data_IF_561949207323
#
_entry.id   IF_561949207323
#
_cell.length_a   1.000
_cell.length_b   1.000
_cell.length_c   1.000
_cell.angle_alpha   90.00
_cell.angle_beta   90.00
_cell.angle_gamma   90.00
#
_symmetry.space_group_name_H-M   'P 1'
#
loop_
_entity.id
_entity.type
_entity.pdbx_description
1 polymer ?
#
# COMPACT_ATOMS: atom_id res chain seq x y z
N UNK A 1 6.42 1.57 -11.47
CA UNK A 1 5.00 0.92 -10.83
C UNK A 1 3.61 2.17 -11.37
N UNK A 2 3.76 3.22 -10.87
CA UNK A 2 2.61 4.38 -11.37
C UNK A 2 2.16 4.12 -12.88
N UNK A 3 2.83 4.41 -13.68
CA UNK A 3 1.91 4.15 -14.58
C UNK A 3 1.62 2.56 -15.51
N UNK A 4 2.32 1.84 -14.83
CA UNK A 4 1.98 0.73 -14.97
C UNK A 4 0.09 -0.19 -14.26
N UNK A 5 0.14 0.78 -12.67
CA UNK A 5 -1.20 0.71 -12.21
C UNK A 5 -1.95 1.44 -12.96
N UNK A 6 -2.06 2.58 -13.33
CA UNK A 6 -2.67 3.48 -14.31
C UNK A 6 -3.47 2.70 -15.37
N UNK A 7 -2.29 1.92 -16.12
CA UNK A 7 -2.75 1.36 -17.36
C UNK A 7 -3.42 -0.11 -17.21
N UNK A 8 -3.10 -0.63 -16.16
CA UNK A 8 -4.11 -1.67 -15.55
C UNK A 8 -5.57 -1.07 -14.93
N UNK A 9 -5.46 0.25 -14.45
CA UNK A 9 -6.24 0.42 -14.14
C UNK A 9 -7.05 1.65 -14.27
N UNK A 10 -7.52 2.04 -15.51
CA UNK A 10 -7.80 3.14 -15.95
C UNK A 10 -8.70 4.04 -15.67
N UNK A 11 -9.28 3.46 -14.84
CA UNK A 11 -10.72 4.15 -14.01
C UNK A 11 -10.49 4.45 -12.62
N UNK A 12 -9.49 3.85 -12.43
CA UNK A 12 -9.34 3.82 -10.48
C UNK A 12 -7.98 5.31 -10.51
N UNK A 13 -8.36 6.01 -9.02
CA UNK A 13 -7.26 7.01 -8.75
C UNK A 13 -6.40 6.13 -8.19
N UNK A 14 -5.30 6.49 -8.46
CA UNK A 14 -3.51 5.84 -8.25
C UNK A 14 -2.90 6.88 -7.17
N UNK A 15 -2.93 7.44 -5.84
CA UNK A 15 -2.16 8.14 -5.40
C UNK A 15 -0.48 7.25 -4.90
N UNK A 16 0.40 8.12 -5.16
CA UNK A 16 2.20 7.85 -4.64
C UNK A 16 2.04 8.28 -3.39
N UNK A 17 3.17 7.49 -2.43
CA UNK A 17 3.70 7.77 -1.45
C UNK A 17 2.43 8.80 -0.23
N UNK A 18 1.68 7.80 -0.33
CA UNK A 18 0.57 7.91 1.16
C UNK A 18 1.21 7.75 2.24
N UNK A 19 0.62 8.46 3.32
CA UNK A 19 1.07 8.44 4.85
C UNK A 19 0.05 7.73 5.45
N UNK A 20 0.33 7.13 6.52
CA UNK A 20 -0.44 6.10 6.96
C UNK A 20 -1.09 6.88 7.91
N UNK A 21 -0.72 7.61 8.12
CA UNK A 21 -2.12 8.65 9.01
C UNK A 21 -3.12 9.18 8.29
N UNK A 22 -2.86 8.95 7.20
CA UNK A 22 -4.01 9.18 6.50
C UNK A 22 -4.97 8.09 6.34
N UNK A 23 -4.56 6.76 6.33
CA UNK A 23 -5.22 5.92 6.15
C UNK A 23 -6.02 4.91 7.46
N UNK A 24 -5.03 5.48 8.49
CA UNK A 24 -5.30 4.69 9.88
C UNK A 24 -5.67 5.71 10.76
N UNK A 25 -6.54 5.92 12.02
CA UNK A 25 -7.00 6.41 12.85
C UNK A 25 -6.35 5.67 13.91
N UNK A 26 -6.07 6.77 15.06
CA UNK A 26 -6.54 6.02 16.62
C UNK A 26 -6.38 7.17 17.40
N UNK A 27 -7.23 7.08 18.58
CA UNK A 27 -7.55 7.80 19.55
C UNK A 27 -6.48 8.43 20.46
N UNK A 28 -5.37 7.51 20.69
CA UNK A 28 -4.03 7.16 22.03
C UNK A 28 -3.20 7.48 20.97
N UNK A 29 -2.15 8.92 21.06
CA UNK A 29 -1.07 9.20 20.75
C UNK A 29 -0.22 8.33 20.70
N UNK A 30 0.38 7.88 21.53
CA UNK A 30 1.28 6.70 21.73
C UNK A 30 1.47 6.18 20.36
N UNK A 31 0.08 4.93 20.07
CA UNK A 31 -0.50 4.45 18.82
C UNK A 31 -0.34 4.80 17.64
N UNK A 32 -0.56 6.64 17.59
CA UNK A 32 -0.48 7.28 16.76
C UNK A 32 0.74 7.01 15.72
N UNK A 33 1.72 7.75 16.91
CA UNK A 33 3.11 7.36 16.83
C UNK A 33 3.70 6.56 16.20
N UNK A 34 3.31 5.19 16.19
CA UNK A 34 3.78 4.12 15.50
C UNK A 34 3.72 4.71 14.21
N UNK A 35 2.62 5.34 13.45
CA UNK A 35 2.74 5.10 11.95
C UNK A 35 2.92 6.59 11.77
N UNK A 36 2.99 7.84 12.18
CA UNK A 36 2.76 9.07 11.87
C UNK A 36 4.26 9.40 10.83
N UNK A 37 5.22 8.09 11.22
CA UNK A 37 5.92 8.99 9.93
C UNK A 37 6.39 7.44 8.85
N UNK A 38 5.11 6.80 8.64
CA UNK A 38 5.09 5.28 7.70
C UNK A 38 4.43 6.36 6.33
N UNK A 39 4.73 5.84 5.25
CA UNK A 39 4.62 6.03 4.20
C UNK A 39 4.55 4.86 3.56
N UNK A 40 2.94 4.46 2.62
CA UNK A 40 2.98 3.38 1.78
C UNK A 40 3.31 3.57 -0.42
N UNK A 41 3.88 2.67 -0.44
CA UNK A 41 4.01 3.25 -2.41
C UNK A 41 3.08 3.62 -3.05
N UNK A 42 2.12 3.26 -2.61
CA UNK A 42 0.96 3.70 -3.85
C UNK A 42 -0.33 2.75 -2.69
N UNK A 43 -1.68 3.89 -3.11
CA UNK A 43 -2.74 3.74 -2.98
C UNK A 43 -4.18 3.27 -3.99
N UNK A 44 -4.33 2.34 -4.28
CA UNK A 44 -5.34 2.40 -5.24
C UNK A 44 -6.92 2.49 -4.98
N UNK A 45 -7.60 3.45 -5.53
CA UNK A 45 -8.52 3.91 -4.97
C UNK A 45 -9.84 3.59 -6.42
N UNK A 46 -11.23 3.38 -6.03
CA UNK A 46 -12.19 3.21 -6.32
C UNK A 46 -12.46 4.57 -7.45
N UNK A 47 -13.47 4.65 -8.24
CA UNK A 47 -13.99 6.20 -8.75
C UNK A 47 -14.94 6.68 -7.49
N UNK A 48 -15.27 6.17 -6.40
CA UNK A 48 -15.61 6.93 -5.29
C UNK A 48 -15.03 6.86 -4.45
N UNK A 49 -13.54 6.99 -4.16
CA UNK A 49 -12.80 6.69 -3.57
C UNK A 49 -12.01 5.86 -2.18
N UNK A 50 -12.91 4.94 -2.48
CA UNK A 50 -12.84 3.46 -0.85
C UNK A 50 -11.51 2.97 -2.33
N UNK A 51 -10.97 2.45 -0.71
CA UNK A 51 -9.25 2.12 -0.73
C UNK A 51 -9.45 0.59 -1.25
N UNK A 52 -9.11 0.22 -2.20
CA UNK A 52 -9.15 -1.21 -3.02
C UNK A 52 -8.30 -1.71 -2.50
N UNK A 53 -7.17 -1.08 -2.46
CA UNK A 53 -5.70 -1.91 -1.99
C UNK A 53 -4.81 -1.30 -1.98
N UNK A 54 -3.57 -1.16 -0.99
CA UNK A 54 -2.16 -0.57 -0.94
C UNK A 54 -1.41 -1.54 -1.84
N UNK A 55 -0.52 -0.76 -2.42
CA UNK A 55 0.14 -1.80 -3.07
C UNK A 55 1.76 -0.98 -2.71
N UNK A 56 2.40 -1.86 -2.15
CA UNK A 56 4.06 -1.55 -1.46
C UNK A 56 5.11 -2.24 -2.31
N UNK A 57 6.13 -1.77 -2.94
CA UNK A 57 7.43 -2.29 -3.88
C UNK A 57 8.47 -2.67 -2.97
N UNK A 58 8.92 -3.94 -2.98
CA UNK A 58 10.17 -4.36 -2.41
C UNK A 58 11.65 -4.23 -3.15
N UNK A 59 12.40 -3.96 -2.58
CA UNK A 59 13.89 -4.04 -2.66
C UNK A 59 14.11 -5.48 -2.85
N UNK A 60 14.65 -6.02 -3.54
CA UNK A 60 15.71 -7.40 -3.51
C UNK A 60 16.74 -7.46 -2.38
N UNK A 61 17.28 -6.48 -2.23
CA UNK A 61 18.31 -5.74 -1.27
C UNK A 61 17.91 -5.73 0.55
N UNK A 62 16.70 -5.76 0.83
CA UNK A 62 16.41 -5.60 1.93
C UNK A 62 16.75 -6.89 3.22
N UNK A 63 17.88 -7.41 2.80
CA UNK A 63 17.98 -8.25 3.65
C UNK A 63 18.45 -7.74 5.09
N UNK A 64 17.77 -8.13 5.91
CA UNK A 64 17.40 -7.66 7.62
C UNK A 64 16.42 -6.36 7.74
N UNK A 65 15.59 -6.44 6.80
CA UNK A 65 14.23 -5.36 7.14
C UNK A 65 13.26 -5.97 7.42
N UNK A 66 13.13 -7.13 7.14
CA UNK A 66 11.88 -8.42 6.80
C UNK A 66 10.56 -7.72 7.82
N UNK A 67 11.06 -8.09 9.46
CA UNK A 67 10.49 -7.52 10.15
C UNK A 67 9.67 -6.08 10.22
N UNK A 68 10.60 -4.98 10.02
CA UNK A 68 9.83 -3.76 10.25
C UNK A 68 9.00 -4.03 8.27
N UNK A 69 9.31 -4.39 7.82
CA UNK A 69 8.01 -4.64 6.77
C UNK A 69 6.70 -5.38 7.13
N UNK A 70 7.13 -6.83 7.53
CA UNK A 70 6.02 -7.58 8.35
C UNK A 70 5.16 -6.52 9.45
N UNK A 71 5.78 -5.47 10.04
CA UNK A 71 5.05 -4.38 10.79
C UNK A 71 4.44 -3.88 10.58
N UNK A 72 4.76 -3.05 9.51
CA UNK A 72 4.25 -2.34 8.63
C UNK A 72 3.06 -2.74 8.12
N UNK A 73 2.93 -3.93 7.08
CA UNK A 73 1.30 -4.98 6.42
C UNK A 73 0.84 -4.65 7.58
N UNK A 74 0.87 -5.53 9.19
CA UNK A 74 0.28 -6.07 9.91
C UNK A 74 -0.64 -4.47 10.47
N UNK A 75 0.20 -3.45 10.42
CA UNK A 75 -0.60 -1.98 10.88
C UNK A 75 -1.71 -1.86 10.06
N UNK A 76 -1.49 -1.71 8.79
CA UNK A 76 -2.25 -1.60 7.24
C UNK A 76 -3.81 -3.36 7.30
N UNK A 77 -2.89 -4.01 7.42
CA UNK A 77 -4.45 -5.51 7.92
C UNK A 77 -5.23 -4.90 9.01
N UNK A 78 -4.15 -4.59 9.85
CA UNK A 78 -5.35 -4.66 11.45
C UNK A 78 -5.84 -3.33 10.90
N UNK A 79 -6.01 -2.48 9.98
CA UNK A 79 -6.76 -1.59 9.89
C UNK A 79 -7.87 -1.79 8.69
N UNK A 80 -7.84 -3.02 8.16
CA UNK A 80 -8.57 -3.29 7.28
C UNK A 80 -8.66 -3.13 5.83
N UNK A 81 -7.37 -2.93 5.37
CA UNK A 81 -6.39 -2.96 4.12
C UNK A 81 -6.15 -4.10 3.48
N UNK A 82 -6.53 -4.69 2.17
CA UNK A 82 -5.44 -5.60 1.31
C UNK A 82 -4.25 -4.97 1.18
N UNK A 83 -2.77 -5.59 1.19
CA UNK A 83 -1.75 -4.62 1.24
C UNK A 83 -1.25 -5.92 -0.01
N UNK A 84 -0.59 -5.92 -1.01
CA UNK A 84 -0.20 -6.54 -2.28
C UNK A 84 1.43 -5.62 -2.46
N UNK A 85 2.14 -6.92 -1.87
CA UNK A 85 3.74 -6.30 -1.69
C UNK A 85 4.38 -6.82 -3.66
N UNK A 86 5.20 -6.02 -3.68
CA UNK A 86 5.62 -6.54 -5.16
C UNK A 86 7.50 -6.23 -5.24
N UNK A 87 8.30 -7.57 -5.33
CA UNK A 87 9.57 -7.60 -5.16
C UNK A 87 10.40 -7.22 -6.72
N UNK A 88 9.15 -6.93 -7.52
CA UNK A 88 9.54 -6.71 -9.19
C UNK A 88 8.11 -6.32 -10.08
N UNK A 89 7.95 -5.77 -10.99
CA UNK A 89 7.79 -4.37 -11.24
C UNK A 89 6.43 -5.93 -12.26
N UNK A 90 5.43 -5.75 -11.74
CA UNK A 90 4.41 -6.77 -12.35
C UNK A 90 4.06 -6.37 -13.88
N UNK A 91 3.40 -7.57 -14.59
CA UNK A 91 2.78 -6.89 -15.50
C UNK A 91 1.12 -6.61 -15.36
N UNK A 92 0.99 -6.07 -16.53
CA UNK A 92 -0.52 -5.27 -16.28
C UNK A 92 -1.81 -6.75 -16.19
N UNK A 93 -1.53 -7.89 -16.90
CA UNK A 93 -2.22 -8.85 -16.37
C UNK A 93 -2.32 -9.67 -14.93
N UNK A 94 -1.07 -9.49 -14.06
CA UNK A 94 -0.56 -9.75 -13.19
C UNK A 94 -1.44 -8.66 -12.01
N UNK A 95 -1.49 -7.43 -11.84
CA UNK A 95 -2.14 -6.54 -11.32
C UNK A 95 -3.71 -6.44 -11.55
N UNK A 96 -4.16 -6.54 -12.63
CA UNK A 96 -5.62 -6.97 -12.90
C UNK A 96 -6.08 -8.09 -12.59
N UNK A 97 -5.27 -9.52 -11.98
CA UNK A 97 -5.48 -10.52 -11.19
C UNK A 97 -5.67 -10.50 -9.77
N UNK A 98 -4.37 -9.59 -9.03
CA UNK A 98 -4.17 -9.51 -8.04
C UNK A 98 -5.26 -8.17 -7.11
N UNK A 99 -5.49 -7.28 -7.99
CA UNK A 99 -6.59 -6.22 -7.37
C UNK A 99 -7.73 -6.49 -7.98
N UNK A 100 -8.07 -7.44 -7.89
CA UNK A 100 -9.57 -8.02 -8.90
C UNK A 100 -10.90 -8.28 -7.87
#
# INVERSE_FOLDING_TARGET
MFTRLKDAFPHHHILAQVAFSALITHDQMKMRNQFNRKVTDFVVLDREYNVVAIVELDDPSHIGKEQEDAERDAMLIAAGYTVIRYTQIPTIRQLQRNLR
#
